data_IF_386013119728
#
_entry.id   IF_386013119728
#
_cell.length_a   1.000
_cell.length_b   1.000
_cell.length_c   1.000
_cell.angle_alpha   90.00
_cell.angle_beta   90.00
_cell.angle_gamma   90.00
#
_symmetry.space_group_name_H-M   'P 1'
#
loop_
_entity.id
_entity.type
_entity.pdbx_description
1 polymer ?
#
# COMPACT_ATOMS: atom_id res chain seq x y z
N UNK A 1 -14.54 24.82 10.66
CA UNK A 1 -13.59 23.70 11.19
C UNK A 1 -14.50 22.12 10.22
N UNK A 2 -13.53 21.48 9.52
CA UNK A 2 -14.08 20.32 9.37
C UNK A 2 -14.12 19.37 10.58
N UNK A 3 -15.43 19.37 11.41
CA UNK A 3 -15.27 18.93 12.76
C UNK A 3 -14.74 17.28 12.63
N UNK A 4 -14.01 17.16 14.37
CA UNK A 4 -13.79 15.76 14.14
C UNK A 4 -14.11 14.60 13.17
N UNK A 5 -13.32 13.45 13.56
CA UNK A 5 -14.14 12.27 12.48
C UNK A 5 -14.39 11.73 13.73
N UNK A 6 -16.01 11.58 13.52
CA UNK A 6 -16.49 10.79 14.27
C UNK A 6 -16.35 9.11 14.53
N UNK A 7 -16.39 8.85 15.67
CA UNK A 7 -15.70 7.04 15.65
C UNK A 7 -16.73 5.88 14.06
N UNK A 8 -17.63 6.56 14.06
CA UNK A 8 -18.96 5.90 13.44
C UNK A 8 -17.95 6.49 11.72
N UNK A 9 -17.56 7.77 11.28
CA UNK A 9 -17.29 7.91 10.16
C UNK A 9 -15.68 6.54 10.12
N UNK A 10 -15.09 6.45 11.25
CA UNK A 10 -13.91 6.20 11.00
C UNK A 10 -13.94 4.03 10.91
N UNK A 11 -15.24 3.91 11.50
CA UNK A 11 -15.36 2.60 11.36
C UNK A 11 -15.81 2.25 9.59
N UNK A 12 -17.12 3.08 9.61
CA UNK A 12 -17.54 3.42 7.99
C UNK A 12 -16.16 3.05 7.20
N UNK A 13 -15.35 3.90 7.22
CA UNK A 13 -14.07 4.23 6.56
C UNK A 13 -13.14 2.76 6.10
N UNK A 14 -13.16 2.18 7.47
CA UNK A 14 -12.44 0.99 7.78
C UNK A 14 -12.98 -0.12 7.12
N UNK A 15 -14.39 0.00 7.09
CA UNK A 15 -15.07 -1.52 6.59
C UNK A 15 -14.79 -0.83 4.86
N UNK A 16 -14.57 -0.23 4.38
CA UNK A 16 -14.29 -0.24 3.29
C UNK A 16 -13.23 0.14 2.54
N UNK A 17 -11.94 -0.19 3.46
CA UNK A 17 -10.28 -0.52 3.52
C UNK A 17 -10.59 -1.83 3.30
N UNK A 18 -11.24 -2.80 4.49
CA UNK A 18 -11.25 -4.12 4.35
C UNK A 18 -11.93 -4.79 3.09
N UNK A 19 -12.86 -4.13 2.65
CA UNK A 19 -13.99 -4.60 1.39
C UNK A 19 -12.67 -4.50 0.57
N UNK A 20 -12.19 -3.68 -0.10
CA UNK A 20 -11.38 -3.67 -1.10
C UNK A 20 -9.99 -4.24 -1.00
N UNK A 21 -9.55 -4.88 0.06
CA UNK A 21 -8.25 -5.48 0.41
C UNK A 21 -7.80 -6.70 -0.40
N UNK A 22 -9.58 -7.54 0.10
CA UNK A 22 -8.88 -8.94 -1.02
C UNK A 22 -9.06 -8.51 -2.65
N UNK A 23 -9.58 -7.74 -3.70
CA UNK A 23 -9.81 -7.21 -4.73
C UNK A 23 -8.35 -6.50 -5.07
N UNK A 24 -7.56 -5.98 -3.99
CA UNK A 24 -6.13 -5.95 -4.33
C UNK A 24 -5.29 -6.79 -4.27
N UNK A 25 -5.06 -7.75 -3.38
CA UNK A 25 -4.64 -9.04 -3.39
C UNK A 25 -5.05 -10.29 -4.74
N UNK A 26 -6.11 -10.22 -5.10
CA UNK A 26 -6.58 -10.42 -5.86
C UNK A 26 -5.69 -10.64 -7.29
N UNK A 27 -6.16 -9.05 -7.35
CA UNK A 27 -5.33 -8.56 -8.84
C UNK A 27 -3.24 -8.81 -8.36
N UNK A 28 -3.15 -8.34 -7.29
CA UNK A 28 -1.32 -8.46 -7.34
C UNK A 28 -1.23 -10.36 -7.37
N UNK A 29 -1.93 -11.32 -7.19
CA UNK A 29 -1.63 -11.96 -7.32
C UNK A 29 -1.78 -12.71 -9.07
N UNK A 30 -3.18 -12.53 -9.49
CA UNK A 30 -3.12 -12.80 -10.60
C UNK A 30 -2.41 -12.27 -11.53
N UNK A 31 -1.69 -11.14 -11.33
CA UNK A 31 -0.37 -10.01 -12.32
C UNK A 31 0.47 -11.29 -11.84
N UNK A 32 1.06 -11.79 -10.77
CA UNK A 32 1.81 -12.29 -10.34
C UNK A 32 1.88 -13.90 -11.03
N UNK A 33 0.73 -14.38 -11.26
CA UNK A 33 0.74 -15.99 -12.49
C UNK A 33 0.60 -15.33 -13.44
N UNK A 34 0.34 -14.24 -13.90
CA UNK A 34 0.69 -13.65 -15.64
C UNK A 34 2.08 -13.79 -16.22
N UNK A 35 2.83 -13.51 -15.37
CA UNK A 35 4.27 -13.65 -15.71
C UNK A 35 4.84 -14.65 -17.02
N UNK A 36 4.73 -15.70 -16.65
CA UNK A 36 4.80 -16.88 -17.75
C UNK A 36 4.10 -16.19 -18.85
N UNK A 37 2.85 -15.50 -19.16
CA UNK A 37 2.54 -14.85 -20.35
C UNK A 37 3.56 -14.24 -21.15
N UNK A 38 3.67 -13.25 -20.15
CA UNK A 38 4.46 -11.87 -20.47
C UNK A 38 5.92 -12.39 -21.09
N UNK A 39 6.49 -13.23 -20.60
CA UNK A 39 7.76 -13.92 -20.63
C UNK A 39 7.78 -14.99 -22.20
N UNK A 40 6.45 -15.42 -22.49
CA UNK A 40 6.16 -16.13 -23.71
C UNK A 40 5.76 -15.23 -25.14
N UNK A 41 5.19 -13.81 -24.92
CA UNK A 41 5.57 -12.70 -25.60
C UNK A 41 6.65 -11.88 -26.47
N UNK A 42 6.45 -11.91 -27.73
CA UNK A 42 8.03 -11.74 -28.66
C UNK A 42 8.16 -9.73 -28.43
N UNK A 43 7.69 -9.67 -27.38
CA UNK A 43 7.75 -8.47 -26.54
C UNK A 43 8.52 -8.56 -25.55
N UNK A 44 9.90 -7.75 -25.52
CA UNK A 44 11.11 -7.61 -24.57
C UNK A 44 10.59 -6.55 -23.55
N UNK A 45 10.87 -7.03 -22.25
CA UNK A 45 10.70 -5.61 -21.07
C UNK A 45 9.42 -5.84 -20.18
N UNK A 46 8.45 -6.41 -20.88
CA UNK A 46 6.80 -6.75 -20.27
C UNK A 46 7.26 -7.02 -18.26
N UNK A 47 7.96 -7.99 -18.33
CA UNK A 47 8.31 -8.04 -17.16
C UNK A 47 9.19 -7.10 -16.47
N UNK A 48 9.96 -6.41 -16.58
CA UNK A 48 10.29 -5.29 -15.90
C UNK A 48 9.27 -4.21 -16.18
N UNK A 49 8.68 -4.07 -16.79
CA UNK A 49 7.88 -2.95 -17.16
C UNK A 49 6.79 -3.44 -15.40
N UNK A 50 6.40 -4.58 -15.57
CA UNK A 50 5.26 -4.87 -14.10
C UNK A 50 5.74 -5.50 -13.05
N UNK A 51 7.18 -5.39 -12.76
CA UNK A 51 8.31 -5.42 -11.52
C UNK A 51 8.16 -3.66 -10.71
N UNK A 52 8.54 -2.95 -12.10
CA UNK A 52 8.75 -1.80 -11.69
C UNK A 52 7.09 -0.85 -11.67
N UNK A 53 6.17 -1.31 -11.94
CA UNK A 53 4.51 -0.75 -11.77
C UNK A 53 4.61 -1.60 -10.66
N UNK A 54 4.56 -2.54 -9.87
CA UNK A 54 4.21 -3.45 -8.89
C UNK A 54 5.07 -2.58 -7.46
N UNK A 55 6.61 -2.21 -8.03
CA UNK A 55 7.03 -1.69 -7.30
C UNK A 55 6.62 0.00 -6.81
N UNK A 56 6.15 0.91 -7.81
CA UNK A 56 5.74 1.87 -7.45
C UNK A 56 4.08 1.77 -7.14
N UNK A 57 3.08 0.86 -7.42
CA UNK A 57 2.05 0.59 -6.00
C UNK A 57 2.63 0.03 -4.93
N UNK A 58 3.43 -0.47 -4.83
CA UNK A 58 3.57 -0.85 -3.46
C UNK A 58 4.24 -0.08 -2.35
N UNK A 59 5.48 1.50 -3.15
CA UNK A 59 5.37 2.20 -2.31
C UNK A 59 4.35 3.18 -2.30
N UNK A 60 3.39 3.54 -3.14
CA UNK A 60 2.35 4.48 -2.90
C UNK A 60 1.70 4.08 -1.73
N UNK A 61 1.04 2.62 -2.04
CA UNK A 61 0.14 2.02 -1.03
C UNK A 61 0.75 1.62 0.16
N UNK A 62 2.36 1.75 0.45
CA UNK A 62 2.46 1.53 1.68
C UNK A 62 1.82 2.67 2.92
N UNK A 63 1.69 2.30 3.40
CA UNK A 63 1.93 2.81 4.78
C UNK A 63 3.16 3.48 5.66
N UNK A 64 3.76 4.02 5.36
CA UNK A 64 5.22 4.99 6.08
C UNK A 64 5.18 4.65 7.19
N UNK A 65 5.74 3.57 7.75
CA UNK A 65 6.09 3.23 9.04
C UNK A 65 6.37 4.09 9.57
N UNK A 66 5.62 5.34 10.11
CA UNK A 66 5.96 6.62 10.58
C UNK A 66 6.78 6.70 12.29
N UNK A 67 7.23 5.48 12.55
CA UNK A 67 8.55 5.68 13.49
C UNK A 67 10.01 6.09 13.38
N UNK A 68 10.55 6.73 12.59
CA UNK A 68 11.61 6.95 12.50
C UNK A 68 11.58 8.78 11.78
N UNK A 69 11.82 10.20 12.18
CA UNK A 69 11.58 11.08 11.53
C UNK A 69 13.00 11.76 10.68
N UNK A 70 13.87 10.80 10.60
CA UNK A 70 15.04 11.64 10.44
C UNK A 70 15.57 11.19 8.82
N UNK A 71 14.76 11.23 8.19
CA UNK A 71 15.04 11.68 6.69
C UNK A 71 14.16 11.85 5.86
N UNK A 72 13.64 13.15 5.78
CA UNK A 72 12.60 13.77 4.69
C UNK A 72 12.93 15.45 4.62
N UNK A 73 13.27 15.78 3.92
CA UNK A 73 13.45 17.22 3.12
C UNK A 73 12.35 18.43 4.14
N UNK A 74 13.00 19.43 4.72
CA UNK A 74 12.26 20.17 5.88
C UNK A 74 11.19 20.83 4.88
N UNK A 75 10.54 20.74 3.65
CA UNK A 75 9.16 21.14 3.18
C UNK A 75 8.41 20.35 3.52
N UNK A 76 8.33 18.92 3.61
CA UNK A 76 7.87 17.62 3.76
C UNK A 76 7.22 17.54 5.70
N UNK A 77 7.88 18.12 6.01
CA UNK A 77 7.50 17.79 7.49
C UNK A 77 6.05 18.50 7.72
N UNK A 78 5.63 19.30 7.03
CA UNK A 78 4.68 20.42 7.39
C UNK A 78 3.49 19.31 7.10
N UNK A 79 3.42 18.40 5.90
CA UNK A 79 2.58 18.06 5.21
C UNK A 79 2.64 16.55 6.42
N UNK A 80 3.88 15.68 6.77
CA UNK A 80 3.66 14.62 7.37
C UNK A 80 3.58 15.16 8.95
N UNK A 81 3.72 16.25 9.46
CA UNK A 81 2.70 16.70 10.93
C UNK A 81 1.18 16.90 10.44
N UNK A 82 0.51 16.87 9.38
CA UNK A 82 -0.89 16.60 9.64
C UNK A 82 -1.19 15.25 9.84
N UNK A 83 -0.56 14.45 8.53
CA UNK A 83 -0.66 13.18 8.65
C UNK A 83 -1.04 12.51 10.04
N UNK A 84 0.32 12.77 10.16
CA UNK A 84 0.57 11.93 12.15
C UNK A 84 -0.74 12.84 13.21
N UNK A 85 -1.07 13.80 12.92
CA UNK A 85 -2.18 14.47 13.42
C UNK A 85 -3.38 13.57 13.36
N UNK A 86 -3.90 13.57 12.25
CA UNK A 86 -5.00 12.77 11.91
C UNK A 86 -4.88 11.46 12.06
N UNK A 87 -3.63 11.01 11.89
CA UNK A 87 -3.32 9.34 12.65
C UNK A 87 -3.81 9.57 13.78
N UNK A 88 -3.04 9.94 15.03
CA UNK A 88 -3.52 10.26 16.10
C UNK A 88 -4.38 10.22 16.44
N UNK A 89 -5.99 11.17 15.96
CA UNK A 89 -6.84 11.10 15.68
C UNK A 89 -7.73 10.48 15.55
N UNK A 90 -7.56 9.03 15.19
CA UNK A 90 -8.39 8.16 15.51
C UNK A 90 -8.47 6.97 16.26
N UNK A 91 -9.31 6.30 17.04
CA UNK A 91 -9.45 5.44 17.91
C UNK A 91 -7.73 4.42 17.92
N UNK A 92 -7.81 4.22 19.07
CA UNK A 92 -6.45 3.37 18.81
C UNK A 92 -6.56 1.93 18.04
N UNK A 93 -7.51 1.57 18.41
CA UNK A 93 -8.38 -0.29 17.75
C UNK A 93 -8.46 0.00 16.51
N UNK A 94 -9.01 1.12 15.73
CA UNK A 94 -9.26 1.42 14.24
C UNK A 94 -7.62 1.87 13.88
N UNK A 95 -6.51 1.99 14.50
CA UNK A 95 -5.47 2.72 13.97
C UNK A 95 -4.35 1.02 13.97
N UNK A 96 -4.91 0.10 15.16
CA UNK A 96 -4.42 -1.00 15.29
C UNK A 96 -4.85 -1.68 13.90
N UNK A 97 -5.93 -1.93 13.77
CA UNK A 97 -6.60 -2.71 12.66
C UNK A 97 -6.43 -2.40 10.82
N UNK A 98 -5.98 -0.90 10.58
CA UNK A 98 -5.72 -0.22 9.65
C UNK A 98 -3.93 -0.69 9.43
N UNK A 99 -3.40 -0.72 10.30
CA UNK A 99 -1.83 -0.97 9.99
C UNK A 99 -1.97 -2.30 9.75
N UNK A 100 -2.97 -3.39 10.30
CA UNK A 100 -2.64 -4.41 10.46
C UNK A 100 -3.30 -5.00 8.89
N UNK A 101 -4.04 -4.42 8.39
CA UNK A 101 -4.18 -4.11 7.23
C UNK A 101 -3.35 -4.09 6.05
N UNK A 102 -2.92 -2.62 5.96
CA UNK A 102 -1.57 -2.35 4.81
C UNK A 102 -0.03 -2.88 5.37
N UNK A 103 0.22 -3.28 6.39
CA UNK A 103 1.54 -3.56 6.77
C UNK A 103 1.73 -5.09 6.50
N UNK A 104 0.51 -5.49 7.09
CA UNK A 104 0.91 -7.27 7.14
C UNK A 104 0.53 -8.31 5.65
N UNK A 105 -0.98 -7.51 5.55
CA UNK A 105 -1.58 -7.98 3.71
C UNK A 105 -1.60 -7.25 2.56
N UNK A 106 -1.30 -6.06 2.46
CA UNK A 106 -1.16 -5.45 1.08
C UNK A 106 0.24 -5.70 1.15
N UNK A 107 1.47 -4.89 1.77
CA UNK A 107 2.81 -5.31 1.44
C UNK A 107 3.03 -6.73 1.36
N UNK A 108 2.50 -7.69 2.44
CA UNK A 108 2.81 -9.19 1.63
C UNK A 108 2.63 -9.66 0.55
N UNK A 109 1.18 -9.25 -0.45
CA UNK A 109 0.86 -9.53 -1.18
C UNK A 109 1.83 -8.77 -2.62
N UNK A 110 2.12 -7.33 -2.58
CA UNK A 110 3.10 -6.70 -3.39
C UNK A 110 4.48 -7.23 -3.17
N UNK A 111 4.88 -7.81 -2.09
CA UNK A 111 6.41 -8.49 -1.93
C UNK A 111 6.32 -9.99 -2.61
N UNK A 112 5.50 -10.61 -3.07
CA UNK A 112 4.93 -12.07 -3.43
C UNK A 112 4.89 -12.10 -4.85
N UNK A 113 4.20 -10.85 -5.15
CA UNK A 113 3.88 -10.46 -7.08
C UNK A 113 5.27 -10.14 -7.15
N UNK A 114 6.21 -9.19 -6.28
CA UNK A 114 7.28 -8.09 -7.24
C UNK A 114 8.85 -9.75 -7.17
N UNK A 115 8.05 -10.47 -6.30
CA UNK A 115 9.16 -11.32 -6.38
C UNK A 115 9.10 -12.37 -7.72
N UNK A 116 7.94 -12.52 -7.94
CA UNK A 116 7.73 -13.04 -9.15
C UNK A 116 8.62 -12.72 -10.14
N UNK A 117 8.62 -11.65 -10.09
CA UNK A 117 9.62 -10.78 -11.48
C UNK A 117 10.72 -10.51 -10.55
N UNK A 118 11.06 -11.26 -10.05
CA UNK A 118 12.58 -11.28 -9.67
C UNK A 118 14.01 -10.98 -10.29
N UNK A 119 13.65 -12.02 -11.33
CA UNK A 119 14.67 -12.33 -12.60
C UNK A 119 14.36 -11.35 -13.73
N UNK A 120 13.65 -10.05 -13.28
CA UNK A 120 13.64 -9.20 -14.41
C UNK A 120 14.30 -8.04 -14.21
N UNK A 121 15.49 -7.38 -15.35
CA UNK A 121 16.46 -6.24 -14.17
C UNK A 121 15.67 -4.89 -14.29
#
# INVERSE_FOLDING_TARGET
ANGALGESDAAAILALIQNLQPEILTASTNIATKKSLFDALPITGLGSLAKADLKTLSTDTSVVSYINPLSYCTDERAFQAFEIALINAFPADIRADAVAVTSTILNAAFTTAIVAYASEA
#
